data_IF_955398317543
#
_entry.id   IF_955398317543
#
_cell.length_a   1.000
_cell.length_b   1.000
_cell.length_c   1.000
_cell.angle_alpha   90.00
_cell.angle_beta   90.00
_cell.angle_gamma   90.00
#
_symmetry.space_group_name_H-M   'P 1'
#
loop_
_entity.id
_entity.type
_entity.pdbx_description
1 polymer ?
#
# COMPACT_ATOMS: atom_id res chain seq x y z
N UNK A 1 0.06 35.59 -10.29
CA UNK A 1 0.49 35.09 -11.43
C UNK A 1 1.83 34.16 -11.14
N UNK A 2 2.43 33.28 -11.65
CA UNK A 2 3.77 32.45 -10.73
C UNK A 2 3.27 31.39 -9.47
N UNK A 3 2.91 29.95 -9.61
CA UNK A 3 3.90 29.05 -9.86
C UNK A 3 4.48 28.49 -8.82
N UNK A 4 3.41 27.35 -7.92
CA UNK A 4 3.80 25.94 -8.27
C UNK A 4 5.12 25.52 -8.03
N UNK A 5 5.36 25.29 -6.97
CA UNK A 5 6.54 24.81 -6.30
C UNK A 5 6.33 23.12 -5.89
N UNK A 6 6.58 22.39 -6.25
CA UNK A 6 5.75 20.79 -6.02
C UNK A 6 6.55 20.51 -4.34
N UNK A 7 6.02 20.12 -3.67
CA UNK A 7 6.45 19.83 -2.21
C UNK A 7 6.74 18.24 -2.21
N UNK A 8 8.12 17.92 -2.80
CA UNK A 8 8.30 16.44 -2.77
C UNK A 8 8.16 15.61 -1.66
N UNK A 9 6.52 14.98 -1.74
CA UNK A 9 6.16 14.75 -0.63
C UNK A 9 6.89 12.81 -0.32
N UNK A 10 7.70 12.55 0.85
CA UNK A 10 8.44 12.10 0.99
C UNK A 10 7.36 10.62 0.85
N UNK A 11 7.82 9.22 0.43
CA UNK A 11 7.11 8.61 0.25
C UNK A 11 5.63 7.74 1.61
N UNK A 12 5.04 8.09 1.80
CA UNK A 12 4.19 7.79 3.28
C UNK A 12 4.59 6.01 3.07
N UNK A 13 4.34 5.57 4.64
CA UNK A 13 4.88 4.63 5.12
C UNK A 13 4.05 3.52 4.35
N UNK A 14 4.86 2.22 4.46
CA UNK A 14 4.91 1.01 3.26
C UNK A 14 3.58 0.14 3.92
N UNK A 15 2.59 -0.22 3.18
CA UNK A 15 1.43 -0.91 3.74
C UNK A 15 1.47 -2.04 2.91
N UNK A 16 1.22 -3.47 3.70
CA UNK A 16 1.49 -4.83 2.98
C UNK A 16 -0.11 -5.32 2.53
N UNK A 17 -0.58 -5.47 1.42
CA UNK A 17 -1.81 -5.52 0.98
C UNK A 17 -2.16 -7.10 0.38
N UNK A 18 -2.40 -7.81 1.26
CA UNK A 18 -2.13 -9.37 0.81
C UNK A 18 -3.76 -9.67 -0.17
N UNK A 19 -3.42 -10.54 -1.40
CA UNK A 19 -4.65 -11.10 -2.06
C UNK A 19 -4.84 -9.35 -2.85
N UNK A 20 -4.11 -8.57 -3.17
CA UNK A 20 -3.62 -7.40 -4.36
C UNK A 20 -4.48 -7.51 -5.64
N UNK A 21 -4.39 -8.84 -6.11
CA UNK A 21 -4.88 -8.98 -7.76
C UNK A 21 -6.47 -9.05 -7.49
N UNK A 22 -7.37 -9.10 -6.04
CA UNK A 22 -8.83 -8.91 -6.08
C UNK A 22 -9.20 -8.09 -6.21
N UNK A 23 -10.68 -7.49 -6.60
CA UNK A 23 -11.53 -6.79 -7.29
C UNK A 23 -11.68 -5.45 -6.38
N UNK A 24 -11.83 -5.98 -5.30
CA UNK A 24 -11.59 -5.23 -3.92
C UNK A 24 -10.57 -4.54 -3.61
N UNK A 25 -9.96 -5.44 -3.52
CA UNK A 25 -8.92 -5.12 -2.63
C UNK A 25 -7.46 -4.25 -3.94
N UNK A 26 -7.77 -4.76 -5.24
CA UNK A 26 -7.06 -3.33 -6.28
C UNK A 26 -7.71 -1.75 -6.34
N UNK A 27 -8.82 -2.12 -5.80
CA UNK A 27 -9.46 -0.79 -5.28
C UNK A 27 -8.98 0.12 -4.30
N UNK A 28 -8.51 -0.42 -3.07
CA UNK A 28 -7.98 -0.47 -1.96
C UNK A 28 -6.86 -0.03 -2.20
N UNK A 29 -5.82 -0.63 -2.95
CA UNK A 29 -4.34 -0.59 -3.72
C UNK A 29 -4.65 1.28 -4.25
N UNK A 30 -5.33 1.25 -5.36
CA UNK A 30 -5.22 2.24 -5.81
C UNK A 30 -5.35 3.95 -5.08
N UNK A 31 -6.85 3.98 -3.89
CA UNK A 31 -7.15 4.68 -3.40
C UNK A 31 -5.99 4.95 -2.05
N UNK A 32 -4.78 3.89 -1.57
CA UNK A 32 -3.60 4.63 -0.89
C UNK A 32 -2.82 4.68 -1.62
N UNK A 33 -2.52 4.18 -2.46
CA UNK A 33 -1.37 5.36 -4.08
C UNK A 33 -1.88 6.56 -4.37
N UNK A 34 -3.20 7.04 -4.82
CA UNK A 34 -3.61 8.10 -5.45
C UNK A 34 -3.09 9.32 -3.11
N UNK A 35 -2.95 8.48 -2.48
CA UNK A 35 -3.00 8.96 -1.07
C UNK A 35 -1.55 9.49 -0.82
N UNK A 36 -0.56 9.04 -1.94
CA UNK A 36 0.87 9.12 -1.79
C UNK A 36 1.95 7.85 -0.53
N UNK A 37 0.71 6.47 -0.21
CA UNK A 37 1.21 5.40 0.25
C UNK A 37 1.92 4.34 -0.77
N UNK A 38 2.87 4.09 -0.22
CA UNK A 38 3.73 2.58 -0.44
C UNK A 38 3.18 1.57 -0.38
N UNK A 39 3.02 0.39 -1.24
CA UNK A 39 2.06 -0.31 -1.05
C UNK A 39 2.48 -1.66 -2.14
N UNK A 40 2.80 -2.78 -0.66
CA UNK A 40 3.39 -3.94 -0.99
C UNK A 40 2.27 -4.92 -1.75
N UNK A 41 1.85 -5.46 -2.46
CA UNK A 41 0.50 -5.81 -3.02
C UNK A 41 0.93 -7.98 -3.51
N UNK A 42 -0.15 -8.58 -2.21
CA UNK A 42 0.36 -10.38 -2.70
C UNK A 42 -0.16 -10.15 -3.65
N UNK A 43 0.47 -11.19 -4.80
CA UNK A 43 -0.20 -11.79 -5.76
C UNK A 43 0.20 -13.17 -5.60
N UNK A 44 -0.47 -14.41 -6.51
CA UNK A 44 -0.01 -15.69 -6.40
C UNK A 44 1.09 -15.86 -7.38
N UNK A 45 0.91 -15.07 -8.44
CA UNK A 45 1.83 -15.46 -9.34
C UNK A 45 1.96 -13.74 -10.21
N UNK A 46 3.22 -13.33 -9.46
CA UNK A 46 3.63 -11.95 -10.31
C UNK A 46 4.19 -11.93 -11.81
N UNK A 47 4.27 -12.94 -12.00
CA UNK A 47 4.62 -13.00 -13.69
C UNK A 47 3.53 -13.24 -14.46
N UNK A 48 2.70 -13.63 -13.79
CA UNK A 48 0.80 -13.81 -14.60
C UNK A 48 0.67 -12.26 -14.97
N UNK A 49 0.80 -11.47 -15.88
CA UNK A 49 0.74 -10.42 -16.41
C UNK A 49 -1.28 -9.65 -16.77
N UNK A 50 -1.82 -10.91 -17.32
CA UNK A 50 -2.92 -10.94 -17.11
C UNK A 50 -3.91 -10.80 -16.27
N UNK A 51 -3.02 -11.41 -14.81
CA UNK A 51 -4.11 -11.07 -13.35
C UNK A 51 -3.28 -9.95 -12.77
N UNK A 52 -2.02 -9.44 -12.87
CA UNK A 52 -1.42 -8.07 -12.42
C UNK A 52 -1.40 -6.93 -13.33
N UNK A 53 -1.90 -7.50 -14.16
CA UNK A 53 -2.08 -5.51 -15.58
C UNK A 53 -2.87 -4.18 -14.69
N UNK A 54 -3.92 -4.78 -14.11
CA UNK A 54 -4.68 -3.99 -14.05
C UNK A 54 -4.05 -3.32 -12.27
N UNK A 55 -2.97 -3.65 -11.98
CA UNK A 55 -2.65 -3.28 -10.75
C UNK A 55 -1.16 -2.66 -10.96
N UNK A 56 -0.73 -2.94 -12.20
CA UNK A 56 0.20 -2.40 -13.14
C UNK A 56 -0.07 -0.74 -13.95
N UNK A 57 -1.31 -0.39 -13.81
CA UNK A 57 -1.62 -0.27 -14.59
C UNK A 57 -2.26 1.09 -14.44
N UNK A 58 -2.36 0.99 -12.69
CA UNK A 58 -2.86 2.19 -11.87
C UNK A 58 -1.80 3.29 -11.28
N UNK A 59 -2.14 4.84 -11.09
CA UNK A 59 -1.64 6.10 -10.82
C UNK A 59 -0.58 5.60 -10.04
N UNK A 60 0.35 5.81 -10.45
CA UNK A 60 1.76 5.64 -9.54
C UNK A 60 2.31 4.48 -9.09
N UNK A 61 1.75 3.57 -8.94
CA UNK A 61 2.43 1.92 -9.08
C UNK A 61 3.67 1.70 -9.66
N UNK A 62 4.09 2.30 -10.75
CA UNK A 62 5.25 2.11 -11.33
C UNK A 62 6.18 2.82 -10.35
N UNK A 63 6.11 3.40 -8.79
CA UNK A 63 7.12 4.04 -8.50
C UNK A 63 6.78 3.56 -7.30
N UNK A 64 5.84 3.22 -6.46
CA UNK A 64 5.04 2.87 -5.14
C UNK A 64 3.91 1.69 -4.88
N UNK A 65 3.89 0.68 -5.81
CA UNK A 65 3.02 -0.48 -5.68
C UNK A 65 4.61 -1.25 -6.28
N UNK A 66 4.66 -2.48 -5.23
CA UNK A 66 5.43 -3.59 -5.05
C UNK A 66 4.45 -4.45 -5.43
N UNK A 67 4.96 -5.47 -6.30
CA UNK A 67 4.14 -7.13 -6.03
C UNK A 67 4.82 -8.09 -5.96
N UNK A 68 4.74 -8.84 -4.35
CA UNK A 68 4.86 -10.17 -4.21
C UNK A 68 4.08 -11.21 -4.69
N UNK A 69 5.12 -12.48 -4.59
CA UNK A 69 4.08 -13.42 -4.87
C UNK A 69 3.78 -14.09 -3.55
N UNK A 70 2.63 -14.54 -3.16
CA UNK A 70 2.62 -15.18 -1.80
C UNK A 70 1.33 -16.00 -1.98
N UNK A 71 1.47 -17.10 -1.36
CA UNK A 71 0.34 -18.14 -1.51
C UNK A 71 0.41 -18.69 0.10
N UNK A 72 -0.96 -18.45 0.43
CA UNK A 72 -1.91 -18.97 1.46
C UNK A 72 -1.25 -20.55 2.18
N UNK A 73 -0.84 -21.32 1.34
CA UNK A 73 -0.75 -22.62 1.19
C UNK A 73 0.44 -22.97 1.29
N UNK A 74 1.63 -21.84 1.53
CA UNK A 74 2.38 -22.31 1.20
C UNK A 74 2.97 -21.34 3.01
N UNK A 75 3.62 -22.33 3.74
CA UNK A 75 4.00 -22.02 4.98
C UNK A 75 5.79 -20.67 4.90
N UNK A 76 5.62 -19.52 5.43
CA UNK A 76 6.68 -18.67 5.29
C UNK A 76 6.87 -17.63 3.99
N UNK A 77 5.67 -17.79 3.00
CA UNK A 77 5.52 -17.02 2.17
C UNK A 77 4.95 -15.72 1.61
N UNK A 78 4.48 -15.53 3.18
CA UNK A 78 4.17 -14.03 3.58
C UNK A 78 5.54 -13.28 4.06
N UNK A 79 6.74 -14.01 4.90
CA UNK A 79 7.62 -13.25 4.85
C UNK A 79 8.16 -12.35 4.96
N UNK A 80 8.58 -12.00 3.85
CA UNK A 80 8.90 -11.48 2.52
C UNK A 80 7.80 -9.86 2.08
N UNK A 81 6.87 -10.58 2.15
CA UNK A 81 5.55 -9.90 1.90
C UNK A 81 5.09 -8.99 3.17
N UNK A 82 5.22 -9.38 3.85
CA UNK A 82 5.05 -8.37 5.48
C UNK A 82 6.38 -7.25 6.27
N UNK A 83 8.05 -7.76 5.70
CA UNK A 83 8.77 -7.26 6.11
C UNK A 83 8.87 -5.63 5.84
N UNK A 84 9.51 -5.16 7.00
CA UNK A 84 8.60 -3.64 7.12
C UNK A 84 7.97 -3.18 6.77
N UNK A 85 6.41 -3.49 6.75
CA UNK A 85 5.33 -2.97 6.46
C UNK A 85 4.84 -3.26 7.56
N UNK A 86 4.35 -1.53 8.14
CA UNK A 86 3.54 -0.69 8.70
C UNK A 86 2.40 -1.85 9.25
N UNK A 87 1.32 -1.88 8.30
CA UNK A 87 0.44 -2.91 8.64
C UNK A 87 0.01 -3.96 7.72
N UNK A 88 -0.55 -4.80 7.96
CA UNK A 88 -0.92 -5.69 6.95
C UNK A 88 -2.79 -6.21 6.94
N UNK A 89 -3.32 -5.76 5.47
CA UNK A 89 -4.24 -5.75 5.39
C UNK A 89 -4.95 -6.84 4.34
N UNK A 90 -6.51 -7.32 4.52
CA UNK A 90 -6.96 -8.59 4.01
C UNK A 90 -8.26 -8.04 3.11
N UNK A 91 -8.71 -8.14 1.95
CA UNK A 91 -10.19 -8.07 1.79
C UNK A 91 -10.99 -9.19 2.49
N UNK A 92 -12.00 -8.20 2.96
CA UNK A 92 -12.47 -7.31 3.24
C UNK A 92 -12.53 -6.36 4.41
N UNK A 93 -11.24 -6.38 4.69
CA UNK A 93 -11.50 -5.33 5.81
C UNK A 93 -11.11 -3.65 5.58
N UNK A 94 -12.37 -2.90 6.13
CA UNK A 94 -12.87 -1.58 6.19
C UNK A 94 -11.21 -0.91 5.64
N UNK A 95 -11.28 -0.19 4.31
CA UNK A 95 -9.90 0.63 4.56
C UNK A 95 -9.77 1.72 5.91
N UNK A 96 -10.86 1.88 6.20
CA UNK A 96 -11.15 3.19 7.76
C UNK A 96 -10.02 2.02 8.72
N UNK A 97 -9.94 1.06 8.45
CA UNK A 97 -9.15 0.22 9.73
C UNK A 97 -7.62 0.72 9.39
N UNK A 98 -7.04 0.90 8.54
CA UNK A 98 -5.50 1.22 8.21
C UNK A 98 -5.83 2.86 8.65
N UNK A 99 -6.61 3.92 8.33
CA UNK A 99 -6.90 5.07 8.39
C UNK A 99 -6.46 5.28 9.99
N UNK A 100 -7.29 4.38 11.03
CA UNK A 100 -7.68 4.33 12.34
C UNK A 100 -6.30 4.05 13.00
N UNK A 101 -5.76 3.07 12.64
CA UNK A 101 -4.03 2.38 12.71
C UNK A 101 -3.30 3.28 12.58
N UNK A 102 -3.31 4.21 11.26
CA UNK A 102 -2.74 5.55 11.31
C UNK A 102 -2.71 6.81 11.82
N UNK A 103 -4.29 7.22 12.32
CA UNK A 103 -4.38 7.94 12.99
C UNK A 103 -4.09 7.94 14.51
N UNK A 104 -4.15 6.60 15.12
CA UNK A 104 -3.98 6.15 16.87
C UNK A 104 -2.42 6.25 16.84
N UNK A 105 -1.30 5.68 15.75
CA UNK A 105 0.09 6.07 15.54
C UNK A 105 0.49 8.06 15.29
N UNK A 106 -0.34 8.08 14.24
CA UNK A 106 -0.13 9.71 14.56
C UNK A 106 -0.18 10.79 15.60
N UNK A 107 -1.30 9.92 16.17
CA UNK A 107 -1.96 10.48 17.85
C UNK A 107 -0.75 10.00 18.78
N UNK A 108 0.11 9.20 18.71
CA UNK A 108 1.37 8.56 19.23
C UNK A 108 2.79 9.49 18.92
N UNK A 109 2.65 9.80 18.00
CA UNK A 109 3.98 10.67 17.25
C UNK A 109 4.55 12.20 18.39
N UNK A 110 5.58 11.97 18.46
CA UNK A 110 5.79 13.47 18.90
C UNK A 110 4.89 14.47 18.16
N UNK A 111 5.23 15.66 18.93
CA UNK A 111 3.80 17.12 17.93
C UNK A 111 4.69 17.78 17.27
N UNK A 112 6.25 17.57 17.31
CA UNK A 112 7.40 18.34 16.28
C UNK A 112 6.82 17.43 14.70
N UNK A 113 6.87 16.22 14.71
CA UNK A 113 6.29 15.67 13.76
C UNK A 113 4.84 15.35 13.18
N UNK A 114 4.03 15.67 13.70
CA UNK A 114 2.51 16.01 13.57
C UNK A 114 2.16 16.99 12.14
N UNK A 115 3.60 18.05 12.24
CA UNK A 115 2.79 19.11 11.57
C UNK A 115 3.58 18.80 10.07
N UNK A 116 3.79 17.96 8.97
CA UNK A 116 4.77 17.23 7.99
C UNK A 116 3.25 16.50 7.25
N UNK A 117 2.24 16.50 7.47
CA UNK A 117 1.29 15.61 6.69
C UNK A 117 0.42 16.71 6.25
#
# INVERSE_FOLDING_TARGET
MRAREGEMATPKELVCMTGAGGYVASYIVKRLLEKGYRVRGTVRDPANSTKTKHLRDLPGAEERLEQVGADLLVEGSFDVAVEGCVGVSTPPVPLYFLESILMSRWLSLPSKERSAF
#
